data_IF_844030391027
#
_entry.id   IF_844030391027
#
_cell.length_a   1.000
_cell.length_b   1.000
_cell.length_c   1.000
_cell.angle_alpha   90.00
_cell.angle_beta   90.00
_cell.angle_gamma   90.00
#
_symmetry.space_group_name_H-M   'P 1'
#
loop_
_entity.id
_entity.type
_entity.pdbx_description
1 polymer ?
#
# COMPACT_ATOMS: atom_id res chain seq x y z
N UNK A 1 16.29 33.74 -12.55
CA UNK A 1 15.09 32.87 -12.08
C UNK A 1 14.86 33.89 -10.76
N UNK A 2 13.78 34.29 -10.54
CA UNK A 2 13.37 34.78 -9.40
C UNK A 2 12.99 33.85 -8.37
N UNK A 3 13.76 33.63 -7.30
CA UNK A 3 12.82 32.45 -6.45
C UNK A 3 12.09 33.13 -5.55
N UNK A 4 10.90 33.23 -5.77
CA UNK A 4 9.64 34.12 -4.61
C UNK A 4 9.22 32.86 -3.73
N UNK A 5 8.84 33.22 -2.73
CA UNK A 5 8.71 32.51 -1.36
C UNK A 5 6.99 32.56 -1.64
N UNK A 6 6.41 31.05 -1.52
CA UNK A 6 4.59 31.12 -2.01
C UNK A 6 3.71 31.91 -1.41
N UNK A 7 4.17 32.52 0.00
CA UNK A 7 3.09 33.74 0.51
C UNK A 7 3.54 34.84 -0.24
N UNK A 8 4.60 35.03 -0.97
CA UNK A 8 4.71 36.51 -1.71
C UNK A 8 3.72 35.94 -2.50
N UNK A 9 3.45 34.79 -3.16
CA UNK A 9 2.72 34.70 -5.06
C UNK A 9 1.40 35.04 -4.47
N UNK A 10 0.57 34.50 -3.56
CA UNK A 10 -0.59 34.05 -3.27
C UNK A 10 -1.10 35.89 -3.24
N UNK A 11 -0.59 36.72 -2.60
CA UNK A 11 -0.96 38.46 -2.22
C UNK A 11 -0.32 39.43 -3.62
N UNK A 12 -0.02 38.57 -4.77
CA UNK A 12 0.14 39.02 -5.88
C UNK A 12 -0.83 39.01 -7.17
N UNK A 13 -1.92 37.93 -7.10
CA UNK A 13 -3.14 38.38 -7.98
C UNK A 13 -2.47 37.44 -9.08
N UNK A 14 -1.70 35.79 -8.80
CA UNK A 14 -1.46 35.35 -9.81
C UNK A 14 -2.11 34.89 -11.42
N UNK A 15 -2.03 35.69 -12.69
CA UNK A 15 -2.73 36.00 -14.02
C UNK A 15 -2.73 33.96 -13.77
N UNK A 16 -4.35 33.53 -14.77
CA UNK A 16 -4.49 32.77 -15.36
C UNK A 16 -3.59 31.76 -16.05
N UNK A 17 -2.40 32.46 -16.73
CA UNK A 17 -1.56 32.32 -17.99
C UNK A 17 -0.33 31.99 -17.10
N UNK A 18 -0.13 32.16 -15.81
CA UNK A 18 1.68 31.98 -14.68
C UNK A 18 1.54 30.36 -14.88
N UNK A 19 2.58 29.82 -15.27
CA UNK A 19 3.30 28.54 -14.98
C UNK A 19 4.09 28.75 -13.39
N UNK A 20 3.61 28.01 -12.34
CA UNK A 20 4.05 27.85 -11.23
C UNK A 20 4.86 26.75 -10.74
N UNK A 21 6.48 26.47 -11.02
CA UNK A 21 7.29 25.41 -11.11
C UNK A 21 7.67 25.59 -9.18
N UNK A 22 7.16 24.57 -8.49
CA UNK A 22 7.21 24.17 -7.61
C UNK A 22 8.52 23.21 -7.46
N UNK A 23 9.77 23.38 -6.53
CA UNK A 23 10.80 22.51 -6.63
C UNK A 23 10.76 22.21 -5.24
N UNK A 24 10.76 20.71 -5.08
CA UNK A 24 10.67 20.14 -3.77
C UNK A 24 11.79 19.30 -3.18
N UNK A 25 12.80 20.26 -2.87
CA UNK A 25 14.52 19.74 -2.92
C UNK A 25 13.86 17.75 -1.56
N UNK A 26 12.76 18.02 -1.35
CA UNK A 26 12.99 16.59 -0.51
C UNK A 26 11.93 15.69 -1.73
N UNK A 27 11.44 15.88 -2.62
CA UNK A 27 10.90 14.87 -3.82
C UNK A 27 12.00 13.72 -4.06
N UNK A 28 10.99 12.38 -3.83
CA UNK A 28 11.69 10.88 -3.87
C UNK A 28 11.60 11.18 -5.51
N UNK A 29 13.43 10.84 -5.11
CA UNK A 29 14.06 11.01 -6.72
C UNK A 29 14.48 9.53 -6.99
N UNK A 30 13.82 8.18 -7.12
CA UNK A 30 13.66 7.26 -7.58
C UNK A 30 13.33 6.65 -6.24
N UNK A 31 12.62 5.17 -7.09
CA UNK A 31 12.15 3.95 -6.32
C UNK A 31 13.08 3.25 -6.04
N UNK A 32 12.94 2.51 -5.13
CA UNK A 32 14.12 1.67 -4.17
C UNK A 32 12.98 0.32 -3.76
N UNK A 33 12.59 -0.48 -4.14
CA UNK A 33 12.27 -1.70 -3.54
C UNK A 33 12.53 -2.13 -2.04
N UNK A 34 12.33 -2.98 -0.63
CA UNK A 34 12.57 -3.01 0.10
C UNK A 34 13.32 -2.22 1.23
N UNK A 35 12.67 -0.68 0.83
CA UNK A 35 12.99 -0.14 2.42
C UNK A 35 13.18 -0.70 3.57
N UNK A 36 14.35 -0.30 3.92
CA UNK A 36 14.85 -0.68 5.59
C UNK A 36 14.08 -0.35 6.54
N UNK A 37 13.13 -1.31 7.73
CA UNK A 37 12.28 -0.90 8.79
C UNK A 37 12.68 0.35 9.40
N UNK A 38 13.73 0.90 9.44
CA UNK A 38 14.74 1.71 10.05
C UNK A 38 13.66 3.37 9.66
N UNK A 39 13.93 3.16 8.27
CA UNK A 39 13.11 3.98 7.59
C UNK A 39 11.97 4.59 8.06
N UNK A 40 11.18 3.75 8.50
CA UNK A 40 9.50 4.14 8.99
C UNK A 40 9.66 5.12 10.10
N UNK A 41 8.43 5.36 10.17
CA UNK A 41 8.00 6.30 11.96
C UNK A 41 7.74 4.93 13.20
N UNK A 42 8.59 4.85 13.89
CA UNK A 42 8.13 3.74 14.72
C UNK A 42 6.72 4.14 15.41
N UNK A 43 6.07 3.36 15.65
CA UNK A 43 4.53 2.76 15.76
C UNK A 43 4.44 1.58 16.47
N UNK A 44 2.93 1.24 16.45
CA UNK A 44 2.35 -0.22 17.42
C UNK A 44 2.56 -1.26 16.20
N UNK A 45 2.03 -0.75 15.18
CA UNK A 45 2.81 -1.83 13.73
C UNK A 45 4.15 -2.58 13.86
N UNK A 46 4.01 -3.86 13.49
CA UNK A 46 5.13 -4.47 13.26
C UNK A 46 5.00 -4.74 11.58
N UNK A 47 5.51 -3.71 11.03
CA UNK A 47 5.83 -3.28 9.52
C UNK A 47 6.70 -4.89 8.94
N UNK A 48 5.90 -5.85 7.98
CA UNK A 48 6.40 -6.61 6.64
C UNK A 48 7.62 -6.34 6.74
N UNK A 49 8.71 -7.42 7.06
CA UNK A 49 10.45 -7.48 6.68
C UNK A 49 10.66 -7.03 4.76
N UNK A 50 11.84 -6.15 5.15
CA UNK A 50 11.86 -5.75 3.82
C UNK A 50 12.18 -6.54 2.32
N UNK A 51 12.88 -7.91 2.91
CA UNK A 51 12.66 -9.08 1.83
C UNK A 51 10.99 -9.39 1.39
N UNK A 52 10.54 -9.79 2.43
CA UNK A 52 9.00 -10.03 2.59
C UNK A 52 8.30 -8.86 1.61
N UNK A 53 8.49 -7.52 2.07
CA UNK A 53 8.06 -6.60 1.26
C UNK A 53 7.90 -6.31 -0.20
N UNK A 54 9.29 -6.46 -0.69
CA UNK A 54 9.65 -6.73 -2.15
C UNK A 54 9.14 -7.71 -2.88
N UNK A 55 9.01 -8.68 -2.12
CA UNK A 55 7.71 -9.82 -2.85
C UNK A 55 6.47 -9.48 -2.67
N UNK A 56 5.89 -9.27 -1.95
CA UNK A 56 4.73 -8.36 -2.24
C UNK A 56 4.13 -7.61 -2.85
N UNK A 57 5.28 -6.66 -3.45
CA UNK A 57 5.25 -5.49 -4.29
C UNK A 57 5.47 -6.07 -5.59
N UNK A 58 6.26 -7.06 -5.83
CA UNK A 58 6.68 -7.38 -6.88
C UNK A 58 5.04 -8.40 -7.58
N UNK A 59 4.58 -9.26 -6.42
CA UNK A 59 3.49 -9.35 -6.82
C UNK A 59 2.32 -8.02 -6.79
N UNK A 60 2.52 -7.73 -6.44
CA UNK A 60 1.46 -6.09 -6.61
C UNK A 60 1.63 -5.65 -8.28
N UNK A 61 2.44 -5.94 -8.63
CA UNK A 61 3.20 -5.71 -10.10
C UNK A 61 2.49 -3.99 -10.79
N UNK A 62 2.86 -3.26 -9.74
CA UNK A 62 2.64 -1.69 -9.87
C UNK A 62 3.23 -1.24 -11.11
N UNK A 63 2.13 -0.53 -12.00
CA UNK A 63 2.18 0.35 -13.39
C UNK A 63 2.80 1.79 -12.62
N UNK A 64 3.26 2.87 -12.96
CA UNK A 64 3.67 4.05 -12.29
C UNK A 64 1.75 5.09 -12.04
N UNK A 65 1.19 5.06 -13.10
CA UNK A 65 -0.03 5.28 -12.92
C UNK A 65 -1.54 4.52 -12.00
N UNK A 66 -1.54 3.84 -11.70
CA UNK A 66 -2.52 2.88 -10.98
C UNK A 66 -2.61 3.21 -9.77
N UNK A 67 -4.31 2.99 -9.33
CA UNK A 67 -4.68 3.32 -8.00
C UNK A 67 -4.70 2.05 -7.51
N UNK A 68 -4.15 1.82 -5.93
CA UNK A 68 -3.84 0.86 -4.92
C UNK A 68 -5.03 0.85 -3.57
N UNK A 69 -5.45 -0.12 -3.55
CA UNK A 69 -5.81 0.14 -2.20
C UNK A 69 -5.20 -0.74 -1.25
N UNK A 70 -4.66 -0.45 -0.17
CA UNK A 70 -4.13 -1.24 0.78
C UNK A 70 -4.60 -1.31 2.06
N UNK A 71 -5.05 -2.41 2.61
CA UNK A 71 -5.75 -2.72 4.29
C UNK A 71 -4.67 -3.08 4.69
N UNK A 72 -4.53 -2.50 5.96
CA UNK A 72 -4.14 -2.68 7.06
C UNK A 72 -2.64 -2.86 6.71
N UNK A 73 -1.95 -1.60 5.80
CA UNK A 73 0.00 -2.61 5.32
C UNK A 73 0.39 -1.06 5.27
N UNK A 74 0.45 -0.52 5.92
CA UNK A 74 1.28 0.64 5.72
C UNK A 74 2.48 1.06 5.50
N UNK A 75 3.85 -0.05 5.57
CA UNK A 75 5.18 -0.29 4.90
C UNK A 75 4.26 -0.81 3.28
N UNK A 76 3.46 -1.29 3.15
CA UNK A 76 3.51 -1.75 1.67
C UNK A 76 2.67 -0.44 0.61
N UNK A 77 2.24 0.51 1.32
CA UNK A 77 1.27 1.51 0.90
C UNK A 77 2.27 2.60 1.24
N UNK A 78 3.13 2.75 1.67
CA UNK A 78 4.51 3.79 1.20
C UNK A 78 5.42 3.34 0.35
N UNK A 79 5.44 2.26 0.41
CA UNK A 79 6.24 1.36 -1.00
C UNK A 79 5.20 1.91 -2.60
N UNK A 80 4.13 1.20 -2.27
CA UNK A 80 3.43 1.36 -3.50
C UNK A 80 2.91 2.63 -3.91
N UNK A 81 2.59 3.88 -3.12
CA UNK A 81 2.65 5.35 -3.19
C UNK A 81 4.01 5.79 -4.08
N UNK A 82 5.60 5.21 -3.25
CA UNK A 82 6.42 5.36 -4.46
C UNK A 82 6.50 4.98 -5.85
N UNK A 83 6.25 3.58 -6.06
CA UNK A 83 5.93 3.16 -7.53
C UNK A 83 5.19 3.90 -8.30
N UNK A 84 3.90 3.86 -7.51
CA UNK A 84 2.91 4.33 -8.39
C UNK A 84 2.70 5.68 -8.28
N UNK A 85 3.71 6.41 -8.36
CA UNK A 85 3.72 8.13 -8.10
C UNK A 85 2.94 8.73 -8.62
N UNK A 86 2.47 8.64 -10.12
CA UNK A 86 1.27 9.06 -11.50
C UNK A 86 -0.15 8.30 -10.61
N UNK A 87 -0.09 7.39 -9.97
CA UNK A 87 -1.72 6.96 -9.62
C UNK A 87 -1.79 7.33 -7.94
N UNK A 88 -2.95 6.89 -7.05
CA UNK A 88 -3.03 7.18 -6.18
C UNK A 88 -3.18 5.57 -4.80
N UNK A 89 -2.87 6.05 -4.05
CA UNK A 89 -3.00 4.62 -2.47
C UNK A 89 -4.07 5.40 -1.54
N UNK A 90 -5.48 4.49 -1.61
CA UNK A 90 -6.01 4.26 -0.49
C UNK A 90 -5.83 3.53 0.89
N UNK A 91 -5.30 4.05 1.81
CA UNK A 91 -4.74 3.24 3.19
C UNK A 91 -5.89 2.90 3.99
N UNK A 92 -6.10 1.84 4.24
CA UNK A 92 -7.71 1.57 5.09
C UNK A 92 -6.80 1.18 5.95
N UNK A 93 -6.75 2.04 7.15
CA UNK A 93 -6.63 1.21 8.84
C UNK A 93 -7.77 1.39 9.80
N UNK A 94 -7.60 0.41 10.43
CA UNK A 94 -8.86 0.20 11.14
C UNK A 94 -8.43 1.06 12.79
N UNK A 95 -7.51 0.97 12.67
CA UNK A 95 -7.05 1.86 14.56
C UNK A 95 -5.86 2.86 14.23
N UNK A 96 -6.82 3.94 15.17
CA UNK A 96 -6.24 5.34 15.20
C UNK A 96 -4.91 5.46 15.39
N UNK A 97 -4.75 4.69 16.22
CA UNK A 97 -2.67 4.73 16.44
C UNK A 97 -2.27 3.89 14.47
N UNK A 98 -2.55 3.28 14.49
CA UNK A 98 -1.92 2.61 12.73
C UNK A 98 -2.45 3.78 12.04
N UNK A 99 -3.10 4.58 12.16
CA UNK A 99 -3.64 5.54 11.02
C UNK A 99 -2.67 6.89 11.31
N UNK A 100 -2.16 7.13 12.48
CA UNK A 100 -1.59 8.00 12.83
C UNK A 100 0.09 8.00 12.37
N UNK A 101 0.57 6.63 12.66
CA UNK A 101 1.78 6.34 12.22
C UNK A 101 1.81 6.34 10.54
N UNK A 102 0.71 6.02 9.98
CA UNK A 102 0.60 6.14 8.59
C UNK A 102 0.74 7.65 7.87
N UNK A 103 0.02 8.66 8.80
CA UNK A 103 0.42 10.23 8.36
C UNK A 103 1.58 10.83 8.71
N UNK A 104 2.33 10.03 9.75
CA UNK A 104 3.50 10.31 10.03
C UNK A 104 4.64 9.52 8.77
N UNK A 105 4.51 8.48 8.18
CA UNK A 105 5.22 8.02 7.35
C UNK A 105 4.94 8.91 5.92
N UNK A 106 3.51 9.17 5.66
CA UNK A 106 3.20 10.10 4.59
C UNK A 106 4.47 11.39 4.55
N UNK A 107 3.89 12.09 5.81
CA UNK A 107 4.90 13.27 5.57
C UNK A 107 6.15 13.15 5.57
N UNK A 108 6.75 12.09 6.18
CA UNK A 108 8.60 11.71 6.40
C UNK A 108 8.82 11.27 5.24
N UNK A 109 7.81 10.57 4.03
CA UNK A 109 8.22 10.44 2.98
C UNK A 109 7.87 11.52 1.80
N UNK A 110 7.27 12.43 2.01
CA UNK A 110 6.99 13.34 1.05
C UNK A 110 5.84 12.82 0.05
N UNK A 111 5.24 12.49 0.40
CA UNK A 111 4.35 10.87 -0.44
C UNK A 111 2.69 12.55 -0.70
N UNK A 112 2.23 12.73 -1.51
CA UNK A 112 1.06 13.26 -2.18
C UNK A 112 -0.11 12.59 -2.78
N UNK A 113 0.23 11.68 -2.90
CA UNK A 113 -0.90 10.75 -3.37
C UNK A 113 -1.24 9.67 -2.40
N UNK A 114 -1.49 9.42 -0.99
CA UNK A 114 -1.84 8.75 -0.32
C UNK A 114 -3.12 9.39 0.32
N UNK A 115 -4.15 9.06 0.31
CA UNK A 115 -5.12 8.93 1.66
C UNK A 115 -5.46 7.82 1.78
N UNK A 116 -5.78 8.48 3.27
CA UNK A 116 -5.52 7.71 4.58
C UNK A 116 -7.24 7.63 5.11
N UNK A 117 -7.71 6.08 5.28
CA UNK A 117 -9.48 6.13 5.67
C UNK A 117 -9.04 5.24 7.01
N UNK A 118 -10.69 5.52 7.68
CA UNK A 118 -10.71 4.53 9.01
C UNK A 118 -11.36 3.01 8.74
N UNK A 119 -12.21 2.61 7.42
CA UNK A 119 -12.91 1.62 7.19
C UNK A 119 -13.27 1.66 5.65
N UNK A 120 -13.11 -0.06 5.33
CA UNK A 120 -14.06 0.02 3.76
C UNK A 120 -15.18 0.67 3.29
N UNK A 121 -16.05 0.65 4.37
CA UNK A 121 -17.37 1.40 4.33
C UNK A 121 -17.18 2.68 3.62
N UNK A 122 -15.88 3.48 4.30
CA UNK A 122 -16.06 4.76 3.66
C UNK A 122 -15.24 5.05 2.15
N UNK A 123 -15.05 3.79 1.60
CA UNK A 123 -14.62 4.23 0.37
C UNK A 123 -15.84 4.23 -0.40
N UNK A 124 -15.79 5.23 -1.02
CA UNK A 124 -16.93 6.01 -1.50
C UNK A 124 -16.51 6.37 -2.49
N UNK A 125 -17.61 6.90 -3.74
CA UNK A 125 -17.18 7.03 -5.13
C UNK A 125 -16.14 8.38 -5.21
N UNK A 126 -15.76 8.72 -3.87
CA UNK A 126 -14.87 10.02 -4.11
C UNK A 126 -13.22 9.34 -4.22
N UNK A 127 -13.23 8.34 -4.04
CA UNK A 127 -11.86 7.56 -4.33
C UNK A 127 -11.69 7.00 -5.91
N UNK A 128 -10.38 7.00 -5.86
CA UNK A 128 -10.32 6.78 -7.26
C UNK A 128 -10.58 4.86 -7.17
N UNK A 129 -10.81 4.56 -8.58
CA UNK A 129 -11.17 3.29 -8.64
C UNK A 129 -10.00 2.46 -8.33
N UNK A 130 -9.94 1.67 -7.67
CA UNK A 130 -8.62 0.97 -7.66
C UNK A 130 -8.13 -0.60 -8.55
N UNK A 131 -7.13 -0.69 -9.33
CA UNK A 131 -6.77 -1.43 -10.15
C UNK A 131 -6.30 -3.02 -9.36
N UNK A 132 -5.68 -2.75 -8.29
CA UNK A 132 -5.25 -3.53 -7.80
C UNK A 132 -4.96 -3.45 -5.67
N UNK A 133 -5.39 -4.08 -5.07
CA UNK A 133 -5.43 -4.20 -3.24
C UNK A 133 -4.36 -5.10 -2.90
N UNK A 134 -4.09 -4.42 -2.03
CA UNK A 134 -2.99 -5.53 -1.12
C UNK A 134 -3.99 -5.52 0.63
N UNK A 135 -4.13 -6.59 1.05
CA UNK A 135 -5.04 -7.25 2.22
C UNK A 135 -4.16 -8.16 3.24
N UNK A 136 -4.29 -7.10 4.21
CA UNK A 136 -3.27 -8.32 5.26
C UNK A 136 -5.15 -8.70 5.78
N UNK A 137 -5.00 -10.31 5.74
CA UNK A 137 -5.86 -11.02 5.96
C UNK A 137 -6.56 -10.71 7.50
N UNK A 138 -7.83 -10.34 7.81
CA UNK A 138 -8.15 -10.54 8.64
C UNK A 138 -9.53 -11.09 8.84
N UNK A 139 -10.46 -11.16 10.07
CA UNK A 139 -12.09 -11.25 9.94
C UNK A 139 -13.19 -10.54 9.11
N UNK A 140 -12.64 -8.97 8.61
CA UNK A 140 -12.89 -8.69 7.63
C UNK A 140 -12.77 -8.67 6.29
N UNK A 141 -11.69 -9.65 6.20
CA UNK A 141 -11.47 -10.11 4.39
C UNK A 141 -12.32 -10.21 3.34
N UNK A 142 -13.82 -11.05 3.73
CA UNK A 142 -15.06 -11.21 3.07
C UNK A 142 -15.72 -10.13 2.30
N UNK A 143 -15.60 -9.11 3.55
CA UNK A 143 -15.92 -8.04 3.27
C UNK A 143 -15.40 -7.19 2.51
N UNK A 144 -14.23 -6.84 2.63
CA UNK A 144 -13.04 -6.23 2.13
C UNK A 144 -13.53 -6.65 0.41
N UNK A 145 -13.08 -7.76 0.46
CA UNK A 145 -13.07 -8.49 -1.24
C UNK A 145 -14.56 -8.03 -2.38
N UNK A 146 -15.47 -8.44 -1.31
CA UNK A 146 -16.80 -7.67 -1.88
C UNK A 146 -16.50 -6.68 -2.24
N UNK A 147 -16.31 -5.55 -1.69
CA UNK A 147 -16.50 -4.35 -1.66
C UNK A 147 -15.36 -3.88 -2.96
N UNK A 148 -14.27 -4.36 -2.97
CA UNK A 148 -13.21 -4.69 -3.79
C UNK A 148 -13.83 -5.06 -5.15
N UNK A 149 -14.58 -5.87 -5.39
CA UNK A 149 -14.95 -6.58 -6.91
C UNK A 149 -16.04 -5.82 -6.99
N UNK A 150 -16.98 -5.35 -6.13
CA UNK A 150 -18.18 -4.26 -6.78
C UNK A 150 -17.51 -3.15 -7.40
N UNK A 151 -16.56 -2.43 -6.40
CA UNK A 151 -16.00 -1.01 -6.78
C UNK A 151 -15.34 -1.22 -8.58
N UNK A 152 -14.28 -2.56 -8.51
CA UNK A 152 -13.89 -3.01 -9.68
C UNK A 152 -14.20 -4.76 -9.82
N UNK A 153 -14.82 -4.77 -11.26
CA UNK A 153 -14.87 -6.44 -11.29
C UNK A 153 -13.48 -7.08 -11.68
N UNK A 154 -12.59 -6.38 -12.20
CA UNK A 154 -11.28 -6.53 -12.90
C UNK A 154 -10.26 -6.78 -11.87
N UNK A 155 -10.50 -6.03 -10.74
CA UNK A 155 -9.54 -5.90 -9.51
C UNK A 155 -8.33 -7.19 -9.56
N UNK A 156 -7.20 -6.81 -9.54
CA UNK A 156 -5.84 -7.86 -9.09
C UNK A 156 -6.13 -7.65 -7.45
N UNK A 157 -5.65 -8.86 -6.93
CA UNK A 157 -5.71 -8.81 -4.95
C UNK A 157 -4.35 -9.53 -5.22
N UNK A 158 -3.61 -8.76 -3.84
CA UNK A 158 -2.25 -9.77 -3.00
C UNK A 158 -2.90 -9.91 -1.67
N UNK A 159 -2.75 -10.83 -1.23
CA UNK A 159 -3.56 -11.11 0.66
C UNK A 159 -2.19 -11.59 1.24
N UNK A 160 -1.76 -11.31 2.72
CA UNK A 160 -0.79 -11.60 3.46
C UNK A 160 -1.74 -11.92 4.28
N UNK A 161 -0.90 -13.19 4.84
CA UNK A 161 -1.61 -13.55 6.25
C UNK A 161 -0.43 -14.16 7.24
N UNK A 162 -0.40 -14.52 8.25
CA UNK A 162 0.58 -15.49 9.26
C UNK A 162 -0.29 -16.38 10.17
N UNK A 163 -1.67 -16.08 10.23
CA UNK A 163 -2.82 -17.05 10.44
C UNK A 163 -3.25 -17.93 9.68
N UNK A 164 -2.58 -19.61 10.16
CA UNK A 164 -3.26 -20.86 9.88
C UNK A 164 -4.65 -20.88 9.83
N UNK A 165 -5.65 -20.62 10.85
CA UNK A 165 -7.19 -19.99 10.74
C UNK A 165 -7.66 -19.57 9.54
N UNK A 166 -7.04 -18.82 9.05
CA UNK A 166 -7.38 -17.22 7.79
C UNK A 166 -7.25 -18.20 7.00
N UNK A 167 -5.66 -18.27 7.04
CA UNK A 167 -4.95 -19.27 5.68
C UNK A 167 -6.15 -20.07 4.59
N UNK A 168 -6.23 -20.94 5.69
CA UNK A 168 -7.03 -22.45 4.97
C UNK A 168 -8.23 -22.04 4.40
N UNK A 169 -8.95 -20.90 4.89
CA UNK A 169 -10.40 -20.21 4.09
C UNK A 169 -9.95 -19.61 2.60
N UNK A 170 -9.05 -18.81 2.67
CA UNK A 170 -8.97 -17.74 1.64
C UNK A 170 -9.53 -18.13 0.29
N UNK A 171 -9.01 -19.17 -0.10
CA UNK A 171 -8.94 -19.81 -1.40
C UNK A 171 -10.80 -19.96 -1.49
N UNK A 172 -11.14 -20.30 -0.56
CA UNK A 172 -13.16 -20.14 -1.01
C UNK A 172 -13.55 -18.67 -0.82
N UNK A 173 -12.75 -18.38 0.23
CA UNK A 173 -13.35 -16.33 0.08
C UNK A 173 -12.94 -15.56 -1.68
N UNK A 174 -11.48 -16.16 -1.95
CA UNK A 174 -11.33 -15.36 -3.48
C UNK A 174 -12.76 -16.28 -4.18
N UNK A 175 -12.74 -17.58 -4.22
CA UNK A 175 -14.06 -18.06 -5.32
C UNK A 175 -15.35 -17.33 -5.22
N UNK A 176 -15.91 -17.31 -3.58
CA UNK A 176 -17.19 -16.86 -3.57
C UNK A 176 -17.36 -15.41 -3.88
N UNK A 177 -16.48 -14.93 -4.06
CA UNK A 177 -16.24 -13.25 -4.18
C UNK A 177 -16.12 -13.01 -5.98
N UNK A 178 -15.94 -14.24 -7.09
CA UNK A 178 -15.41 -14.42 -8.08
C UNK A 178 -13.98 -13.74 -8.87
N UNK A 179 -13.28 -14.10 -7.45
CA UNK A 179 -11.51 -13.75 -7.89
C UNK A 179 -10.82 -15.02 -8.08
N UNK A 180 -10.72 -15.19 -9.06
CA UNK A 180 -9.52 -16.04 -9.68
C UNK A 180 -8.43 -16.31 -9.12
N UNK A 181 -7.84 -17.34 -8.12
CA UNK A 181 -6.47 -17.37 -7.47
C UNK A 181 -5.44 -17.62 -8.42
N UNK A 182 -4.40 -16.79 -8.71
CA UNK A 182 -3.87 -17.15 -9.67
C UNK A 182 -2.17 -17.74 -9.13
N UNK A 183 -2.03 -17.44 -7.83
CA UNK A 183 -0.65 -18.44 -6.78
C UNK A 183 -0.94 -18.28 -5.85
N UNK A 184 -0.23 -19.31 -5.00
CA UNK A 184 -0.49 -19.16 -3.34
C UNK A 184 0.92 -19.43 -3.38
N UNK A 185 1.63 -18.90 -2.41
CA UNK A 185 2.90 -19.25 -1.99
C UNK A 185 2.98 -19.20 -0.47
N UNK A 186 3.88 -19.80 0.22
CA UNK A 186 5.02 -19.35 1.60
C UNK A 186 6.02 -18.75 1.26
N UNK A 187 6.52 -17.72 1.88
CA UNK A 187 7.87 -17.00 2.23
C UNK A 187 8.74 -17.75 3.58
N UNK A 188 9.41 -18.12 3.14
CA UNK A 188 10.63 -18.19 4.20
C UNK A 188 11.79 -17.42 4.16
N UNK A 189 12.01 -16.58 5.36
CA UNK A 189 12.86 -15.77 5.10
C UNK A 189 14.24 -16.00 6.82
N UNK A 190 15.49 -16.60 6.10
CA UNK A 190 16.39 -16.70 7.22
C UNK A 190 17.50 -16.20 7.02
N UNK A 191 17.91 -15.26 8.09
CA UNK A 191 19.37 -14.52 8.31
C UNK A 191 20.51 -14.77 8.45
N UNK A 192 21.79 -14.84 8.78
CA UNK A 192 22.67 -14.59 9.61
C UNK A 192 22.94 -13.12 10.45
N UNK A 193 22.63 -13.23 11.68
CA UNK A 193 23.02 -12.08 12.28
C UNK A 193 24.33 -11.74 12.35
N UNK A 194 24.51 -10.81 13.12
CA UNK A 194 26.04 -10.00 13.73
C UNK A 194 26.96 -10.88 14.75
N UNK A 195 25.93 -11.93 15.08
CA UNK A 195 26.73 -12.75 15.87
C UNK A 195 26.92 -14.44 15.45
N UNK A 196 26.80 -14.47 14.36
CA UNK A 196 26.43 -15.97 13.58
C UNK A 196 25.23 -16.49 14.27
N UNK A 197 24.33 -15.42 14.74
CA UNK A 197 23.09 -16.40 15.06
C UNK A 197 21.87 -16.25 13.69
N UNK A 198 21.33 -17.53 13.44
CA UNK A 198 20.01 -17.61 12.45
C UNK A 198 18.79 -16.65 12.91
N UNK A 199 18.53 -15.95 12.27
CA UNK A 199 17.29 -15.09 12.63
C UNK A 199 16.32 -15.71 11.55
N UNK A 200 15.43 -16.21 11.90
CA UNK A 200 13.99 -16.63 11.26
C UNK A 200 13.45 -15.61 11.39
N UNK A 201 12.11 -15.45 10.32
CA UNK A 201 11.15 -14.36 10.13
C UNK A 201 10.35 -15.19 10.40
N UNK A 202 8.87 -15.09 10.47
CA UNK A 202 7.89 -15.54 10.54
C UNK A 202 7.46 -15.84 9.32
N UNK A 203 6.87 -16.71 8.57
CA UNK A 203 6.84 -17.11 7.07
C UNK A 203 5.88 -17.20 7.09
N UNK A 204 4.81 -15.66 5.97
CA UNK A 204 3.51 -15.95 5.52
C UNK A 204 3.31 -16.81 4.51
N UNK A 205 2.09 -16.73 4.46
CA UNK A 205 1.77 -17.19 3.06
C UNK A 205 0.70 -15.85 2.47
N UNK A 206 1.19 -15.94 0.82
CA UNK A 206 0.84 -14.97 0.07
C UNK A 206 -0.05 -15.38 -0.90
N UNK A 207 -1.14 -15.08 -1.27
CA UNK A 207 -2.12 -15.27 -2.21
C UNK A 207 -2.65 -14.33 -3.30
N UNK A 208 -2.34 -14.32 -4.60
CA UNK A 208 -2.85 -13.54 -5.23
C UNK A 208 -4.02 -13.77 -6.17
N UNK A 209 -4.80 -13.13 -6.45
CA UNK A 209 -5.60 -13.45 -7.33
C UNK A 209 -6.24 -12.03 -8.10
N UNK A 210 -7.07 -12.58 -9.42
CA UNK A 210 -7.81 -11.46 -10.09
C UNK A 210 -9.39 -11.99 -10.30
N UNK A 211 -10.43 -10.78 -10.52
CA UNK A 211 -11.87 -10.66 -10.76
C UNK A 211 -11.80 -10.81 -12.30
N UNK A 212 -12.95 -11.60 -12.45
CA UNK A 212 -13.02 -11.46 -13.98
C UNK A 212 -12.68 -11.80 -14.73
N UNK A 213 -11.48 -12.92 -14.92
CA UNK A 213 -11.13 -13.85 -15.86
C UNK A 213 -12.33 -14.61 -16.15
N UNK A 214 -12.70 -14.97 -17.30
CA UNK A 214 -13.64 -15.86 -18.53
C UNK A 214 -13.01 -17.10 -18.29
#
# INVERSE_FOLDING_TARGET
MKHNLLSEMIDRGVNVSAAMLINNPRAHTGYRIGLDNSSFSPGTIRYVAPEIRAVILKKLNLDEGENICCVSGESIAVEAAIAAHRGNVVAVEYKAGDRQTMEENVVRFGLNNVQIVDDMESYSHRWPVPDVAFLVASDKLDLELKTLVHVNPKIRVVIYTLEFSIMSRIPGMLWENGIEPTEIMQLEVSKVGRKDEIEVQPAPWIFSGQAGRE
#
